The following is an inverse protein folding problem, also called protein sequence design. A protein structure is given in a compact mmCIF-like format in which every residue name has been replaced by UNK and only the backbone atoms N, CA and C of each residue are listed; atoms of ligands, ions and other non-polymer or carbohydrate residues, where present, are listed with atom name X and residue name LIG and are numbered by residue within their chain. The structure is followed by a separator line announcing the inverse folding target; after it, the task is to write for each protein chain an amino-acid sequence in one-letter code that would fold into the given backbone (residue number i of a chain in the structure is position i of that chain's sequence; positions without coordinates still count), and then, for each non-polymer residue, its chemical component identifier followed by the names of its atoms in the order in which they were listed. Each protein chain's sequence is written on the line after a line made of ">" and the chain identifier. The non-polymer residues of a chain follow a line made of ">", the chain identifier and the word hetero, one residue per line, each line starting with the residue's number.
data_IF_548421966824
#
_entry.id   IF_548421966824
#
_cell.length_a   1.000
_cell.length_b   1.000
_cell.length_c   1.000
_cell.angle_alpha   90.00
_cell.angle_beta   90.00
_cell.angle_gamma   90.00
#
_symmetry.space_group_name_H-M   'P 1'
#
loop_
_entity.id
_entity.type
_entity.pdbx_description
1 polymer ?
#
# COMPACT_ATOMS: atom_id res chain seq x y z
N UNK A 1 -8.26 35.97 3.35
CA UNK A 1 -7.01 35.32 2.94
C UNK A 1 -6.59 33.99 3.46
N UNK A 2 -6.17 34.56 4.59
CA UNK A 2 -5.73 32.90 5.58
C UNK A 2 -7.07 31.68 6.02
N UNK A 3 -8.12 31.74 6.05
CA UNK A 3 -8.97 30.80 6.17
C UNK A 3 -9.14 29.58 4.37
N UNK A 4 -8.81 30.10 3.45
CA UNK A 4 -8.49 29.80 2.61
C UNK A 4 -7.33 29.13 2.01
N UNK A 5 -6.25 29.51 2.40
CA UNK A 5 -4.58 29.24 2.80
C UNK A 5 -4.81 27.46 3.84
N UNK A 6 -5.31 28.14 5.04
CA UNK A 6 -5.76 26.88 5.39
C UNK A 6 -6.52 25.84 4.99
N UNK A 7 -7.39 25.77 4.32
CA UNK A 7 -8.58 24.79 3.62
C UNK A 7 -7.97 23.76 2.98
N UNK A 8 -7.01 24.80 1.85
CA UNK A 8 -5.73 24.33 0.99
C UNK A 8 -5.33 22.95 1.68
N UNK A 9 -4.26 23.42 2.88
CA UNK A 9 -3.97 22.64 3.50
C UNK A 9 -4.28 21.82 3.84
N UNK A 10 -5.11 21.58 4.68
CA UNK A 10 -6.36 20.47 5.30
C UNK A 10 -6.48 19.62 4.24
N UNK A 11 -7.35 20.22 3.11
CA UNK A 11 -7.53 19.37 1.69
C UNK A 11 -6.12 18.58 1.09
N UNK A 12 -4.92 19.14 1.31
CA UNK A 12 -3.56 18.33 0.66
C UNK A 12 -3.11 17.33 1.55
N UNK A 13 -3.31 17.37 2.87
CA UNK A 13 -2.64 16.64 3.81
C UNK A 13 -4.31 15.32 3.22
N UNK A 14 -5.43 15.52 3.46
CA UNK A 14 -6.52 14.82 3.70
C UNK A 14 -6.08 14.06 1.99
N UNK A 15 -5.90 14.31 1.04
CA UNK A 15 -5.48 13.59 -0.12
C UNK A 15 -4.66 12.70 -0.12
N UNK A 16 -3.51 13.38 0.37
CA UNK A 16 -2.25 12.43 1.22
C UNK A 16 -2.51 11.10 2.22
N UNK A 17 -3.41 11.52 2.78
CA UNK A 17 -3.79 10.58 4.00
C UNK A 17 -4.49 9.40 3.53
N UNK A 18 -5.50 10.02 1.73
CA UNK A 18 -6.44 8.91 1.34
C UNK A 18 -5.15 8.60 0.97
N UNK A 19 -4.18 8.45 -0.11
CA UNK A 19 -3.68 8.33 -0.82
C UNK A 19 -2.52 6.91 -0.28
N UNK A 20 -1.71 7.51 1.08
CA UNK A 20 -1.10 6.57 1.74
C UNK A 20 -2.44 5.15 2.36
N UNK A 21 -3.25 5.44 2.78
CA UNK A 21 -4.43 4.68 2.54
C UNK A 21 -4.61 3.40 1.68
N UNK A 22 -4.40 4.12 0.34
CA UNK A 22 -4.75 3.19 -0.37
C UNK A 22 -3.63 2.45 -1.18
N UNK A 23 -2.56 2.92 -0.67
CA UNK A 23 -0.91 2.83 -0.61
C UNK A 23 -1.09 1.30 0.25
N UNK A 24 -1.16 1.74 1.28
CA UNK A 24 -1.24 0.29 2.42
C UNK A 24 -2.31 -0.72 2.13
N UNK A 25 -3.60 -0.21 1.30
CA UNK A 25 -4.56 -1.86 1.24
C UNK A 25 -3.95 -2.12 0.46
N UNK A 26 -3.42 -1.78 -0.91
CA UNK A 26 -3.26 -2.52 -1.97
C UNK A 26 -1.54 -3.25 -1.47
N UNK A 27 -0.76 -3.12 -0.87
CA UNK A 27 0.01 -3.63 -0.10
C UNK A 27 -0.17 -5.11 0.87
N UNK A 28 -1.48 -4.58 1.56
CA UNK A 28 -2.14 -5.77 2.57
C UNK A 28 -3.09 -7.56 1.65
N UNK A 29 -3.31 -6.31 0.41
CA UNK A 29 -4.11 -7.34 -0.26
C UNK A 29 -2.95 -8.31 -1.48
N UNK A 30 -2.04 -7.21 -1.49
CA UNK A 30 -1.05 -8.01 -2.59
C UNK A 30 -0.13 -9.12 -1.98
N UNK A 31 0.16 -9.10 -0.40
CA UNK A 31 0.94 -9.76 0.37
C UNK A 31 0.07 -11.47 0.51
N UNK A 32 -1.44 -11.04 0.84
CA UNK A 32 -2.23 -12.12 0.85
C UNK A 32 -2.34 -12.91 0.01
N UNK A 33 -2.24 -12.24 -1.65
CA UNK A 33 -2.55 -13.00 -2.58
C UNK A 33 -0.70 -13.42 -2.93
N UNK A 34 -0.35 -13.04 -2.47
CA UNK A 34 1.36 -13.74 -3.23
C UNK A 34 1.55 -14.70 -2.08
N UNK A 35 0.96 -14.86 -0.60
CA UNK A 35 1.15 -15.80 0.10
C UNK A 35 0.66 -16.78 -0.09
N UNK A 36 -0.86 -16.85 -0.41
CA UNK A 36 -1.83 -17.80 -0.91
C UNK A 36 -1.12 -18.33 -1.98
N UNK A 37 -0.66 -17.85 -3.46
CA UNK A 37 -0.03 -18.35 -4.27
C UNK A 37 1.06 -19.35 -4.28
N UNK A 38 2.06 -18.63 -3.18
CA UNK A 38 3.51 -19.18 -2.74
C UNK A 38 2.86 -20.90 -1.97
N UNK A 39 1.97 -20.37 -1.18
CA UNK A 39 1.33 -21.97 -0.65
C UNK A 39 0.75 -23.11 -1.19
N UNK A 40 0.25 -22.57 -2.14
CA UNK A 40 -0.35 -23.49 -3.09
C UNK A 40 0.34 -24.19 -4.24
N UNK A 41 1.32 -23.31 -4.59
CA UNK A 41 2.95 -24.04 -5.31
C UNK A 41 3.84 -24.65 -4.62
N UNK A 42 3.63 -24.72 -2.81
CA UNK A 42 4.34 -25.29 -2.20
C UNK A 42 3.40 -26.61 -2.53
N UNK A 43 2.46 -27.01 -1.75
CA UNK A 43 1.66 -28.06 -1.87
C UNK A 43 2.05 -28.63 -4.02
N UNK A 44 1.38 -28.29 -4.90
CA UNK A 44 1.53 -28.82 -5.80
C UNK A 44 3.19 -29.44 -6.12
N UNK A 45 4.09 -28.85 -5.31
CA UNK A 45 5.47 -29.23 -5.53
C UNK A 45 6.04 -30.59 -4.94
N UNK A 46 5.32 -30.60 -3.43
CA UNK A 46 4.97 -31.67 -2.83
C UNK A 46 4.16 -32.49 -3.85
N UNK A 47 3.29 -32.65 -3.94
CA UNK A 47 2.39 -33.78 -4.73
C UNK A 47 3.54 -33.91 -5.73
N UNK A 48 4.22 -33.10 -6.74
CA UNK A 48 4.98 -33.64 -7.81
C UNK A 48 6.20 -34.96 -7.34
N UNK A 49 7.00 -34.11 -5.84
CA UNK A 49 7.65 -35.27 -5.29
C UNK A 49 7.05 -36.81 -4.70
N UNK A 50 5.64 -36.98 -4.41
CA UNK A 50 5.41 -38.24 -3.81
C UNK A 50 5.06 -38.92 -5.32
N UNK A 51 5.05 -38.20 -6.77
CA UNK A 51 4.78 -39.02 -7.72
C UNK A 51 6.24 -39.16 -8.56
N UNK A 52 7.24 -38.68 -8.16
CA UNK A 52 8.79 -39.17 -8.63
C UNK A 52 9.09 -40.41 -8.12
N UNK A 53 9.66 -40.90 -9.10
CA UNK A 53 9.88 -42.56 -9.20
C UNK A 53 11.64 -42.45 -8.87
N UNK A 54 12.19 -41.39 -9.28
CA UNK A 54 13.54 -41.59 -8.73
C UNK A 54 13.55 -41.36 -7.53
N UNK A 55 14.04 -41.81 -6.56
CA UNK A 55 14.27 -41.56 -5.09
C UNK A 55 15.13 -40.53 -4.57
N UNK A 56 16.32 -40.50 -5.60
CA UNK A 56 17.15 -38.85 -5.76
C UNK A 56 16.84 -37.78 -5.96
N UNK A 57 15.95 -37.86 -6.61
CA UNK A 57 15.00 -36.79 -7.15
C UNK A 57 13.95 -36.42 -6.45
N UNK A 58 13.03 -37.11 -6.30
CA UNK A 58 12.33 -37.16 -4.78
C UNK A 58 13.03 -36.79 -3.72
N UNK A 59 13.86 -36.75 -3.03
CA UNK A 59 14.77 -36.17 -2.06
C UNK A 59 15.09 -34.83 -2.29
N UNK A 60 15.65 -34.75 -2.87
CA UNK A 60 16.28 -33.27 -3.55
C UNK A 60 14.95 -32.47 -3.64
N UNK A 61 13.60 -32.93 -4.39
CA UNK A 61 12.48 -31.86 -4.25
C UNK A 61 11.64 -32.03 -2.90
N UNK A 62 11.30 -32.81 -2.11
CA UNK A 62 11.70 -33.10 -0.31
C UNK A 62 11.63 -31.67 0.04
N UNK A 63 13.58 -32.12 0.18
CA UNK A 63 14.06 -31.13 0.95
C UNK A 63 13.85 -29.34 0.75
N UNK A 64 14.30 -28.99 -1.13
CA UNK A 64 13.73 -27.87 -1.19
C UNK A 64 12.46 -26.97 -0.83
N UNK A 65 11.09 -27.98 -0.86
CA UNK A 65 10.14 -27.99 -0.26
C UNK A 65 10.26 -27.74 1.09
N UNK A 66 10.55 -28.17 2.10
CA UNK A 66 10.79 -27.54 3.37
C UNK A 66 11.59 -26.69 3.58
N UNK A 67 12.45 -26.10 2.56
CA UNK A 67 13.26 -25.13 2.99
C UNK A 67 12.57 -23.90 2.10
N UNK A 68 11.73 -23.88 1.32
CA UNK A 68 10.76 -23.14 0.44
C UNK A 68 9.72 -22.66 1.74
N UNK A 69 9.43 -23.70 2.37
CA UNK A 69 7.90 -23.49 3.11
C UNK A 69 8.69 -22.96 4.39
N UNK A 70 9.79 -23.16 5.04
CA UNK A 70 10.09 -22.90 6.32
C UNK A 70 10.69 -20.99 5.56
N UNK A 71 10.81 -21.00 4.33
CA UNK A 71 11.53 -18.85 4.21
C UNK A 71 9.90 -18.56 4.16
N UNK A 72 9.11 -18.91 3.55
CA UNK A 72 7.74 -18.44 3.35
C UNK A 72 6.62 -18.14 4.70
N UNK A 73 6.92 -19.24 5.78
CA UNK A 73 6.79 -19.01 7.44
C UNK A 73 7.23 -18.09 7.75
N UNK A 74 8.40 -17.89 7.39
CA UNK A 74 9.19 -16.61 8.31
C UNK A 74 9.02 -15.03 7.60
N UNK A 75 8.86 -15.62 6.05
CA UNK A 75 8.59 -13.73 5.21
C UNK A 75 7.17 -13.73 5.86
N UNK A 76 5.76 -14.55 6.45
CA UNK A 76 4.78 -14.44 6.43
C UNK A 76 4.71 -13.96 7.97
N UNK A 77 5.15 -13.90 9.04
CA UNK A 77 5.45 -13.38 10.29
C UNK A 77 5.80 -12.00 10.12
N UNK A 78 6.73 -11.93 9.39
CA UNK A 78 7.61 -10.58 8.80
C UNK A 78 6.35 -9.59 8.81
N UNK A 79 5.61 -10.29 7.54
CA UNK A 79 4.74 -9.03 6.32
C UNK A 79 3.43 -8.81 7.27
N UNK A 80 2.80 -9.71 8.14
CA UNK A 80 2.29 -9.83 9.73
C UNK A 80 2.82 -8.63 10.62
N UNK A 81 3.97 -8.90 10.98
CA UNK A 81 4.33 -7.57 12.05
C UNK A 81 4.63 -6.00 11.18
N UNK A 82 4.29 -5.87 9.84
CA UNK A 82 4.43 -4.51 9.42
C UNK A 82 2.50 -3.77 9.86
N UNK A 83 1.88 -4.59 10.08
CA UNK A 83 0.66 -4.00 10.56
C UNK A 83 -0.06 -3.28 9.53
N UNK A 84 -0.25 -3.65 8.46
CA UNK A 84 -0.66 -2.97 7.54
C UNK A 84 -2.17 -2.59 7.34
N UNK A 85 -2.75 -3.33 8.32
CA UNK A 85 -4.38 -3.28 8.58
C UNK A 85 -4.62 -2.23 9.62
N UNK A 86 -4.16 -2.17 10.76
CA UNK A 86 -3.91 -1.00 11.52
C UNK A 86 -3.36 0.10 10.93
N UNK A 87 -2.40 0.35 10.38
CA UNK A 87 -2.16 1.75 9.64
C UNK A 87 -3.03 2.10 8.22
N UNK A 88 -3.11 1.19 7.73
CA UNK A 88 -4.59 1.36 7.17
C UNK A 88 -5.36 2.28 7.25
N UNK A 89 -6.19 1.68 8.28
CA UNK A 89 -7.49 1.66 9.58
C UNK A 89 -7.28 3.71 10.28
N UNK A 90 -5.69 3.79 10.57
CA UNK A 90 -5.62 4.87 10.96
C UNK A 90 -5.65 5.95 9.31
N UNK A 91 -4.77 5.19 8.75
CA UNK A 91 -5.23 6.14 7.44
C UNK A 91 -6.05 7.33 7.20
N UNK A 92 -7.17 6.29 7.13
CA UNK A 92 -8.57 6.13 6.73
C UNK A 92 -9.39 7.33 7.83
N UNK A 93 -9.19 6.24 8.98
CA UNK A 93 -10.05 7.70 9.69
C UNK A 93 -9.58 9.25 10.11
N UNK A 94 -8.01 9.17 9.97
CA UNK A 94 -8.00 10.50 10.21
C UNK A 94 -8.20 11.30 8.58
N UNK A 95 -7.90 10.52 7.31
CA UNK A 95 -8.23 11.44 6.17
C UNK A 95 -10.23 11.63 6.04
N UNK A 96 -10.88 10.93 7.22
CA UNK A 96 -12.07 11.20 7.01
C UNK A 96 -12.74 12.43 8.36
N UNK A 97 -11.69 12.58 9.56
CA UNK A 97 -11.36 13.69 10.44
C UNK A 97 -11.00 15.18 9.25
N UNK A 98 -10.27 14.72 8.54
CA UNK A 98 -9.96 16.20 7.28
C UNK A 98 -10.78 16.53 6.83
N UNK A 99 -11.82 15.48 6.28
CA UNK A 99 -12.62 15.74 5.61
C UNK A 99 -13.61 16.45 6.02
N UNK A 100 -14.15 16.14 7.16
CA UNK A 100 -14.82 16.53 7.58
C UNK A 100 -14.66 17.98 7.93
N UNK A 101 -13.64 18.31 8.53
CA UNK A 101 -12.94 19.53 8.70
C UNK A 101 -12.76 20.11 7.70
N UNK A 102 -12.35 19.81 6.52
CA UNK A 102 -12.18 20.55 5.11
C UNK A 102 -14.02 21.50 5.13
N UNK A 103 -15.08 20.19 4.95
CA UNK A 103 -16.44 20.80 4.51
C UNK A 103 -17.01 21.69 5.17
N UNK A 104 -16.42 21.22 6.48
CA UNK A 104 -16.66 22.68 7.47
C UNK A 104 -16.69 23.96 7.10
N UNK A 105 -15.03 24.10 6.76
CA UNK A 105 -14.22 25.27 6.34
C UNK A 105 -14.85 25.71 5.06
N UNK A 106 -14.72 24.43 4.48
CA UNK A 106 -15.66 25.81 2.81
C UNK A 106 -17.25 25.91 3.27
N UNK A 107 -17.84 25.68 3.87
CA UNK A 107 -19.08 25.48 4.28
C UNK A 107 -19.11 27.28 4.82
N UNK A 108 -17.90 27.64 5.74
CA UNK A 108 -18.39 28.92 6.48
C UNK A 108 -17.12 29.54 5.36
N UNK A 109 -16.43 29.80 4.88
CA UNK A 109 -16.38 30.16 4.18
C UNK A 109 -17.31 30.79 2.52
N UNK A 110 -18.17 30.22 2.67
CA UNK A 110 -19.38 31.12 1.71
C UNK A 110 -19.99 31.75 2.70
N UNK A 111 -20.53 31.25 3.83
CA UNK A 111 -21.38 31.89 4.54
C UNK A 111 -20.67 32.84 5.76
N UNK A 112 -19.90 33.24 6.24
CA UNK A 112 -19.45 34.18 6.89
C UNK A 112 -18.44 35.20 6.17
N UNK A 113 -18.42 36.65 6.71
CA UNK A 113 -17.89 37.81 6.75
C UNK A 113 -15.86 37.16 6.74
N UNK A 114 -15.25 38.14 6.51
CA UNK A 114 -13.77 38.02 6.50
C UNK A 114 -13.39 38.59 7.91
N UNK A 115 -14.13 39.15 8.71
CA UNK A 115 -13.90 39.54 10.09
C UNK A 115 -14.41 37.67 11.02
N UNK A 116 -15.42 37.70 10.78
CA UNK A 116 -15.69 36.08 10.96
C UNK A 116 -15.42 34.76 10.78
N UNK A 117 -14.62 34.65 9.86
CA UNK A 117 -13.54 34.02 9.01
C UNK A 117 -12.21 34.00 9.90
N UNK A 118 -11.92 35.40 9.82
CA UNK A 118 -10.61 35.16 11.17
C UNK A 118 -10.82 34.75 12.04
N UNK A 119 -11.77 35.03 12.87
CA UNK A 119 -12.39 34.90 14.70
C UNK A 119 -12.16 33.40 14.34
N UNK A 120 -12.80 32.44 13.57
CA UNK A 120 -12.62 31.12 13.56
C UNK A 120 -11.50 30.31 13.24
N UNK A 121 -10.83 31.33 12.69
CA UNK A 121 -8.94 30.69 11.94
C UNK A 121 -8.45 29.89 12.97
N UNK A 122 -8.18 30.20 14.37
CA UNK A 122 -7.69 29.69 15.19
C UNK A 122 -8.43 28.45 15.45
N UNK A 123 -9.63 28.30 15.93
CA UNK A 123 -10.00 27.14 16.32
C UNK A 123 -10.00 25.79 14.94
N UNK A 124 -9.81 26.33 14.01
CA UNK A 124 -9.75 25.49 12.54
C UNK A 124 -8.18 25.17 12.72
N UNK A 125 -7.44 25.61 13.02
CA UNK A 125 -5.84 25.43 13.12
C UNK A 125 -5.87 24.53 14.42
N UNK A 126 -6.76 24.44 15.36
CA UNK A 126 -6.49 24.12 16.67
C UNK A 126 -7.00 22.47 16.21
N UNK A 127 -8.10 22.30 15.87
CA UNK A 127 -8.91 21.17 15.46
C UNK A 127 -7.89 20.45 14.76
N UNK A 128 -7.39 21.58 13.30
CA UNK A 128 -6.38 20.23 12.49
C UNK A 128 -5.24 19.66 13.09
N UNK A 129 -4.63 20.12 13.66
CA UNK A 129 -3.23 19.83 14.60
C UNK A 129 -3.96 18.82 15.58
N UNK A 130 -5.00 18.94 16.56
CA UNK A 130 -5.87 17.76 17.08
C UNK A 130 -5.88 16.62 16.61
N UNK A 131 -6.63 16.30 15.34
CA UNK A 131 -6.57 15.25 14.44
C UNK A 131 -5.46 15.23 14.02
N UNK A 132 -3.96 15.98 13.79
CA UNK A 132 -2.71 14.85 13.35
C UNK A 132 -2.12 14.33 14.58
N UNK A 133 -2.46 15.48 16.07
CA UNK A 133 -1.63 14.79 16.68
C UNK A 133 -2.33 13.56 17.15
N UNK A 134 -3.30 12.78 17.10
CA UNK A 134 -4.56 11.98 17.40
C UNK A 134 -3.75 10.83 16.77
N UNK A 135 -3.51 11.10 15.56
CA UNK A 135 -3.47 10.09 14.39
C UNK A 135 -2.00 9.39 14.59
N UNK A 136 -0.59 10.52 14.75
CA UNK A 136 0.37 10.89 14.61
C UNK A 136 1.19 9.70 13.45
N UNK A 137 0.40 10.07 12.56
CA UNK A 137 0.90 9.85 11.17
C UNK A 137 1.54 10.46 10.25
N UNK A 138 2.57 9.88 9.57
CA UNK A 138 3.70 10.26 8.47
C UNK A 138 3.35 9.78 7.40
N UNK A 139 2.74 10.57 6.51
CA UNK A 139 3.06 10.29 4.72
C UNK A 139 4.22 10.29 4.57
N UNK A 140 4.55 9.28 3.41
CA UNK A 140 5.91 9.73 2.41
C UNK A 140 5.87 10.97 1.86
N UNK A 141 6.59 11.48 1.42
CA UNK A 141 6.63 12.45 0.14
C UNK A 141 6.34 12.17 -1.05
N UNK A 142 6.33 10.56 -1.40
CA UNK A 142 5.71 10.35 -2.60
C UNK A 142 4.02 10.15 -2.00
N UNK A 143 3.75 9.99 -1.32
CA UNK A 143 1.88 10.01 -0.94
C UNK A 143 1.40 11.19 -1.24
N UNK A 144 1.91 12.19 -0.72
CA UNK A 144 1.98 13.55 -1.03
C UNK A 144 1.59 14.33 -2.21
N UNK A 145 2.93 13.51 -3.66
CA UNK A 145 3.28 13.68 -4.54
C UNK A 145 2.42 13.34 -5.54
N UNK A 146 1.56 12.29 -5.56
CA UNK A 146 0.87 11.45 -5.76
C UNK A 146 -0.26 11.59 -5.55
N UNK A 147 -0.87 12.11 -4.58
CA UNK A 147 -2.30 12.58 -4.14
C UNK A 147 -2.41 14.09 -4.75
N UNK A 148 -1.21 14.98 -5.06
CA UNK A 148 -1.30 15.87 -5.53
C UNK A 148 -1.65 16.06 -6.59
N UNK A 149 -1.18 14.78 -7.47
CA UNK A 149 -1.17 14.71 -9.13
C UNK A 149 -2.48 14.72 -9.54
N UNK A 150 -3.30 13.94 -8.70
CA UNK A 150 -4.58 13.32 -9.16
C UNK A 150 -5.19 14.79 -8.79
N UNK A 151 -4.93 15.53 -8.34
CA UNK A 151 -6.32 17.02 -8.19
C UNK A 151 -6.93 17.28 -9.28
N UNK A 152 -7.78 17.90 -9.44
CA UNK A 152 -8.19 18.35 -10.48
C UNK A 152 -7.18 19.51 -11.43
N UNK A 153 -6.85 20.36 -10.56
CA UNK A 153 -5.90 21.94 -10.82
C UNK A 153 -4.50 21.53 -10.64
N UNK A 154 -4.41 19.93 -10.54
CA UNK A 154 -2.90 19.78 -10.88
C UNK A 154 -2.11 19.96 -12.08
N UNK A 155 -1.39 20.98 -12.46
CA UNK A 155 -0.49 21.31 -13.03
C UNK A 155 0.92 20.07 -13.40
N UNK A 156 0.41 18.88 -13.34
CA UNK A 156 1.74 18.35 -13.43
C UNK A 156 1.67 17.74 -15.00
N UNK A 157 3.36 18.27 -15.37
CA UNK A 157 3.67 17.80 -16.95
C UNK A 157 3.41 15.94 -16.84
N UNK A 158 2.38 15.58 -18.18
CA UNK A 158 2.23 13.92 -18.35
C UNK A 158 3.09 13.50 -18.19
N UNK A 159 4.35 13.41 -18.51
CA UNK A 159 5.84 12.47 -18.38
C UNK A 159 5.64 12.37 -16.81
N UNK A 160 5.41 13.34 -15.98
CA UNK A 160 6.01 12.65 -14.45
C UNK A 160 4.85 12.08 -13.85
N UNK A 161 3.82 12.33 -14.57
CA UNK A 161 2.68 11.54 -13.47
C UNK A 161 2.56 10.29 -14.23
N UNK A 162 2.64 10.15 -15.06
CA UNK A 162 3.64 8.32 -15.70
C UNK A 162 4.14 7.90 -15.01
N UNK A 163 5.26 8.32 -14.79
CA UNK A 163 6.37 7.79 -13.90
C UNK A 163 6.18 7.96 -12.26
N UNK A 164 5.35 8.84 -11.78
CA UNK A 164 4.26 8.59 -10.31
C UNK A 164 3.59 7.33 -10.47
N UNK A 165 3.05 7.49 -11.48
CA UNK A 165 1.59 6.39 -11.62
C UNK A 165 2.68 4.88 -11.50
N UNK A 166 3.50 5.05 -12.47
CA UNK A 166 4.32 3.73 -12.84
C UNK A 166 4.80 3.05 -10.58
N UNK A 167 5.89 3.97 -10.30
CA UNK A 167 6.64 3.94 -9.43
C UNK A 167 4.92 3.29 -8.08
N UNK A 168 4.33 4.09 -8.00
CA UNK A 168 3.21 4.04 -6.99
C UNK A 168 2.42 2.29 -7.35
N UNK A 169 2.18 1.96 -8.42
CA UNK A 169 1.40 0.47 -9.09
C UNK A 169 2.26 -0.70 -8.96
N UNK A 170 3.97 -0.26 -9.32
CA UNK A 170 4.74 -1.25 -9.62
C UNK A 170 5.63 -1.64 -8.41
N UNK A 171 6.43 -0.26 -8.38
CA UNK A 171 7.83 -0.46 -7.52
C UNK A 171 7.44 -0.28 -6.08
N UNK A 172 6.43 0.06 -5.59
CA UNK A 172 5.98 0.28 -3.92
C UNK A 172 4.85 -0.63 -3.49
N UNK A 173 4.52 -0.84 -4.57
CA UNK A 173 3.35 -2.42 -4.11
C UNK A 173 2.95 -3.85 -4.36
N UNK A 174 3.73 -3.80 -5.91
CA UNK A 174 3.87 -5.21 -6.69
C UNK A 174 4.61 -5.86 -6.67
N UNK A 175 5.88 -5.21 -7.01
CA UNK A 175 7.22 -5.93 -7.46
C UNK A 175 7.84 -7.00 -6.36
N UNK A 176 7.89 -6.07 -5.36
CA UNK A 176 8.39 -7.67 -4.06
C UNK A 176 7.45 -8.83 -3.88
N UNK A 177 5.68 -8.36 -4.20
CA UNK A 177 5.06 -9.50 -3.75
C UNK A 177 5.04 -10.58 -5.10
N UNK A 178 5.17 -9.89 -6.55
CA UNK A 178 4.83 -10.65 -6.98
C UNK A 178 6.49 -11.75 -7.88
N UNK A 179 7.84 -11.04 -6.89
CA UNK A 179 8.85 -11.87 -6.97
C UNK A 179 8.52 -12.91 -5.52
N UNK A 180 8.28 -13.02 -4.88
CA UNK A 180 7.68 -14.07 -3.69
C UNK A 180 7.13 -15.22 -4.26
N UNK A 181 5.87 -14.65 -5.32
CA UNK A 181 5.09 -15.55 -6.06
C UNK A 181 5.25 -16.59 -7.08
N UNK A 182 6.29 -16.02 -8.11
CA UNK A 182 6.66 -15.97 -9.11
C UNK A 182 8.08 -17.38 -8.37
N UNK A 183 9.07 -17.11 -7.78
CA UNK A 183 9.86 -18.29 -7.14
C UNK A 183 9.27 -19.67 -7.28
N UNK A 184 8.29 -20.05 -6.38
CA UNK A 184 7.88 -21.74 -6.87
C UNK A 184 7.12 -22.24 -8.25
N UNK A 185 6.74 -20.76 -8.55
CA UNK A 185 6.14 -21.14 -10.29
C UNK A 185 7.60 -21.32 -11.61
N UNK A 186 8.24 -20.55 -11.26
CA UNK A 186 9.37 -20.70 -11.94
C UNK A 186 10.13 -22.38 -11.57
N UNK A 187 10.52 -22.53 -10.35
CA UNK A 187 10.84 -23.66 -9.78
C UNK A 187 10.07 -25.21 -10.62
N UNK A 188 8.61 -24.97 -10.78
CA UNK A 188 7.78 -25.59 -11.09
C UNK A 188 8.48 -26.24 -12.83
N UNK A 189 8.00 -24.73 -13.72
CA UNK A 189 8.26 -24.62 -14.87
C UNK A 189 9.77 -25.52 -15.37
N UNK A 190 10.81 -24.93 -14.40
CA UNK A 190 12.02 -25.48 -14.89
C UNK A 190 11.98 -26.62 -14.64
N UNK A 191 11.55 -27.50 -13.40
CA UNK A 191 11.34 -28.89 -13.24
C UNK A 191 10.84 -29.36 -14.40
N UNK A 192 9.81 -29.15 -14.93
CA UNK A 192 9.31 -29.82 -16.64
C UNK A 192 10.08 -29.46 -17.53
N UNK A 193 10.83 -28.52 -17.67
CA UNK A 193 11.36 -28.61 -18.71
C UNK A 193 12.49 -29.20 -18.98
N UNK A 194 13.10 -29.18 -17.47
CA UNK A 194 14.47 -30.25 -17.75
C UNK A 194 14.00 -31.64 -18.40
N UNK A 195 12.89 -32.40 -17.95
CA UNK A 195 12.26 -33.67 -18.27
C UNK A 195 12.06 -33.77 -19.36
N UNK A 196 11.19 -32.80 -20.17
CA UNK A 196 11.19 -32.74 -21.12
C UNK A 196 12.01 -32.87 -22.30
N UNK A 197 13.39 -32.31 -22.41
CA UNK A 197 14.53 -31.71 -22.83
C UNK A 197 15.50 -33.18 -22.83
N UNK A 198 15.21 -34.22 -21.24
CA UNK A 198 16.46 -35.43 -21.35
C UNK A 198 15.35 -36.37 -21.57
#
# INVERSE_FOLDING_TARGET
>A
MYLKDNCNTVYKTMSARFTAYRRMKRNRDASKVAEALSSASIIAISLIALKEKDMDLSNNISIFTIILSTFLLVLSQLLSGLNYEKRMENYHSCGNELNRLYRLMCHDLKIFSDEEQKAKELEYINQYQDILTKYNLNHTSFDYEYGMSILPDAKTCHASWFWLKIRYYILDVYMLYWLIALVPIICIGWYYLHNLIM
#
